data_IF_035924684654
#
_entry.id   IF_035924684654
#
_cell.length_a   1.000
_cell.length_b   1.000
_cell.length_c   1.000
_cell.angle_alpha   90.00
_cell.angle_beta   90.00
_cell.angle_gamma   90.00
#
_symmetry.space_group_name_H-M   'P 1'
#
loop_
_entity.id
_entity.type
_entity.pdbx_description
1 polymer ?
#
# COMPACT_ATOMS: atom_id res chain seq x y z
N UNK A 1 13.29 1.24 -2.46
CA UNK A 1 12.53 0.29 -1.92
C UNK A 1 11.20 0.65 -2.72
N UNK A 2 10.31 1.73 -3.49
CA UNK A 2 8.74 1.17 -3.56
C UNK A 2 9.13 0.26 -5.17
N UNK A 3 10.09 0.16 -5.73
CA UNK A 3 9.80 -0.24 -7.31
C UNK A 3 9.88 -2.16 -6.02
N UNK A 4 10.43 -2.31 -5.22
CA UNK A 4 10.33 -3.42 -4.46
C UNK A 4 8.89 -3.63 -4.03
N UNK A 5 8.28 -2.66 -3.10
CA UNK A 5 6.71 -3.06 -3.12
C UNK A 5 5.62 -3.08 -4.55
N UNK A 6 6.06 -2.57 -5.40
CA UNK A 6 5.48 -2.56 -6.75
C UNK A 6 5.57 -3.88 -7.28
N UNK A 7 6.80 -4.71 -7.38
CA UNK A 7 6.85 -5.64 -7.58
C UNK A 7 6.25 -6.94 -7.09
N UNK A 8 6.41 -7.06 -5.42
CA UNK A 8 5.53 -7.79 -4.39
C UNK A 8 4.17 -7.29 -4.60
N UNK A 9 3.36 -6.22 -4.92
CA UNK A 9 2.08 -6.14 -5.32
C UNK A 9 2.03 -6.61 -6.37
N UNK A 10 2.32 -6.69 -7.56
CA UNK A 10 2.02 -7.03 -8.76
C UNK A 10 2.68 -8.72 -8.78
N UNK A 11 3.13 -9.25 -7.86
CA UNK A 11 2.59 -11.16 -8.06
C UNK A 11 1.76 -11.30 -7.40
N UNK A 12 1.68 -10.74 -6.23
CA UNK A 12 1.04 -11.02 -5.00
C UNK A 12 -0.73 -10.60 -5.73
N UNK A 13 -1.12 -9.91 -7.01
CA UNK A 13 -2.10 -9.76 -7.93
C UNK A 13 -2.31 -10.91 -8.71
N UNK A 14 -0.80 -11.45 -8.84
CA UNK A 14 -0.97 -12.56 -9.75
C UNK A 14 -0.90 -13.96 -9.37
N UNK A 15 -0.84 -13.94 -8.05
CA UNK A 15 -0.99 -15.50 -7.29
C UNK A 15 -2.59 -15.15 -6.86
N UNK A 16 -3.52 -14.24 -6.63
CA UNK A 16 -4.52 -13.46 -6.29
C UNK A 16 -5.63 -14.73 -7.43
N UNK A 17 -5.11 -14.41 -8.84
CA UNK A 17 -5.31 -14.54 -9.91
C UNK A 17 -5.40 -15.83 -10.69
N UNK A 18 -4.07 -16.78 -10.59
CA UNK A 18 -3.68 -18.13 -10.64
C UNK A 18 -4.21 -18.74 -9.24
N UNK A 19 -4.63 -18.57 -8.44
CA UNK A 19 -5.67 -19.43 -7.17
C UNK A 19 -6.42 -20.47 -7.81
N UNK A 20 -6.73 -21.41 -7.32
CA UNK A 20 -7.57 -22.56 -7.71
C UNK A 20 -8.27 -22.74 -6.38
N UNK A 21 -8.48 -22.04 -5.26
CA UNK A 21 -8.99 -21.98 -4.36
C UNK A 21 -10.19 -21.00 -4.37
N UNK A 22 -9.90 -20.23 -4.78
CA UNK A 22 -10.64 -18.81 -4.94
C UNK A 22 -11.79 -19.12 -5.38
N UNK A 23 -12.99 -18.44 -5.33
CA UNK A 23 -14.13 -17.89 -6.50
C UNK A 23 -13.81 -16.96 -6.93
N UNK A 24 -14.38 -16.43 -8.02
CA UNK A 24 -14.38 -15.00 -8.78
C UNK A 24 -14.70 -13.69 -7.92
N UNK A 25 -15.81 -13.83 -7.38
CA UNK A 25 -15.54 -12.82 -6.41
C UNK A 25 -14.99 -12.72 -5.19
N UNK A 26 -14.85 -13.59 -4.56
CA UNK A 26 -13.38 -13.55 -4.13
C UNK A 26 -11.81 -12.73 -4.63
N UNK A 27 -11.76 -13.25 -5.99
CA UNK A 27 -10.23 -12.79 -6.70
C UNK A 27 -11.07 -11.39 -7.16
N UNK A 28 -11.66 -11.08 -7.15
CA UNK A 28 -12.17 -9.32 -7.41
C UNK A 28 -12.14 -8.53 -6.00
N UNK A 29 -12.45 -9.21 -5.12
CA UNK A 29 -12.45 -8.25 -4.07
C UNK A 29 -10.86 -7.91 -3.33
N UNK A 30 -10.37 -9.05 -3.41
CA UNK A 30 -8.64 -9.31 -3.12
C UNK A 30 -7.56 -8.34 -4.11
N UNK A 31 -8.09 -8.05 -5.09
CA UNK A 31 -7.66 -7.20 -6.38
C UNK A 31 -8.14 -5.86 -6.20
N UNK A 32 -9.10 -5.72 -5.81
CA UNK A 32 -9.90 -4.56 -5.62
C UNK A 32 -9.20 -3.77 -4.01
N UNK A 33 -9.08 -4.73 -3.15
CA UNK A 33 -8.17 -4.37 -2.06
C UNK A 33 -6.80 -4.11 -2.09
N UNK A 34 -6.03 -4.65 -3.22
CA UNK A 34 -4.73 -4.83 -3.17
C UNK A 34 -4.50 -3.99 -4.45
N UNK A 35 -5.11 -3.13 -4.88
CA UNK A 35 -5.52 -1.39 -5.79
C UNK A 35 -5.58 -0.39 -4.92
N UNK A 36 -6.02 -0.53 -3.51
CA UNK A 36 -6.30 0.60 -2.69
C UNK A 36 -5.41 0.55 -1.38
N UNK A 37 -4.58 -0.57 -1.59
CA UNK A 37 -3.49 -0.15 -0.55
C UNK A 37 -2.23 0.82 -1.03
N UNK A 38 -2.21 2.20 0.34
CA UNK A 38 -1.32 2.91 0.01
C UNK A 38 0.05 2.49 0.85
N UNK A 39 1.10 2.96 0.61
CA UNK A 39 3.04 2.65 0.75
C UNK A 39 3.10 3.86 1.69
N UNK A 40 3.73 3.44 2.13
CA UNK A 40 4.57 4.92 3.39
C UNK A 40 5.51 4.35 3.30
N UNK A 41 6.91 4.99 3.09
CA UNK A 41 8.04 4.63 2.76
C UNK A 41 8.79 5.40 3.74
N UNK A 42 10.17 4.81 4.96
CA UNK A 42 10.63 6.05 5.27
C UNK A 42 9.76 6.96 6.61
N UNK A 43 9.23 8.14 6.18
CA UNK A 43 9.09 9.34 7.03
C UNK A 43 7.95 10.25 5.96
N UNK A 44 6.83 10.55 6.95
CA UNK A 44 5.29 10.99 6.27
C UNK A 44 6.18 12.20 5.90
N UNK A 45 5.29 12.46 4.69
CA UNK A 45 6.07 14.16 3.56
C UNK A 45 5.87 15.28 4.71
N UNK A 46 4.74 15.29 5.55
CA UNK A 46 4.62 16.52 6.92
C UNK A 46 5.81 16.50 6.96
N UNK A 47 6.57 15.37 7.68
CA UNK A 47 7.83 15.28 8.52
C UNK A 47 9.00 16.31 8.05
N UNK A 48 8.62 16.86 6.57
CA UNK A 48 9.85 17.57 6.04
C UNK A 48 9.32 19.24 6.32
N UNK A 49 8.12 19.40 6.93
CA UNK A 49 7.45 20.74 7.07
C UNK A 49 7.91 21.42 8.52
N UNK A 50 8.95 22.07 8.97
CA UNK A 50 9.22 22.57 10.07
C UNK A 50 8.53 22.89 10.74
N UNK A 51 7.46 24.19 10.38
CA UNK A 51 6.47 24.36 10.43
C UNK A 51 5.56 23.91 11.01
N UNK A 52 5.00 22.75 10.41
CA UNK A 52 4.18 21.58 10.84
C UNK A 52 4.90 20.42 11.94
N UNK A 53 5.93 20.21 12.23
CA UNK A 53 6.85 19.85 13.20
C UNK A 53 6.36 20.67 14.67
N UNK A 54 6.68 22.17 14.72
CA UNK A 54 6.87 23.12 15.54
C UNK A 54 5.42 23.12 16.13
N UNK A 55 4.39 22.85 15.22
CA UNK A 55 2.70 23.01 15.45
C UNK A 55 2.74 21.72 16.12
N UNK A 56 3.13 20.32 15.55
CA UNK A 56 2.74 19.46 16.65
C UNK A 56 2.96 18.83 17.82
N UNK A 57 4.02 19.44 18.28
CA UNK A 57 5.08 19.25 19.70
C UNK A 57 4.45 20.82 20.13
N UNK A 58 4.00 21.90 19.94
CA UNK A 58 3.88 23.11 20.87
C UNK A 58 3.06 23.46 22.31
N UNK A 59 2.11 22.14 21.86
CA UNK A 59 0.57 21.75 23.19
C UNK A 59 -0.08 22.92 22.97
#
# INVERSE_FOLDING_TARGET
ASRMVENIRQQLASQIEKSSWLNRKSKNILLAKLNNIRMFIGFPDWYKNETAIRSVYKG
#
